data_IF_059709079336
#
_entry.id   IF_059709079336
#
_cell.length_a   1.000
_cell.length_b   1.000
_cell.length_c   1.000
_cell.angle_alpha   90.00
_cell.angle_beta   90.00
_cell.angle_gamma   90.00
#
_symmetry.space_group_name_H-M   'P 1'
#
loop_
_entity.id
_entity.type
_entity.pdbx_description
1 polymer ?
#
# COMPACT_ATOMS: atom_id res chain seq x y z
N UNK A 1 -1.06 -18.63 -1.72
CA UNK A 1 -0.56 -18.15 -0.77
C UNK A 1 -0.92 -17.91 0.39
N UNK A 2 -0.63 -19.06 1.97
CA UNK A 2 -1.28 -18.98 2.84
C UNK A 2 -1.14 -17.60 3.76
N UNK A 3 -2.27 -17.02 4.29
CA UNK A 3 -2.18 -16.13 5.53
C UNK A 3 -0.83 -16.24 6.10
N UNK A 4 -0.09 -14.95 5.88
CA UNK A 4 1.69 -14.86 7.43
C UNK A 4 0.89 -15.52 8.76
N UNK A 5 0.08 -15.18 8.70
CA UNK A 5 -0.22 -15.68 10.50
C UNK A 5 -1.31 -17.15 10.48
N UNK A 6 -1.34 -17.78 9.52
CA UNK A 6 -1.86 -19.21 8.94
C UNK A 6 -1.25 -20.19 10.17
N UNK A 7 0.20 -20.43 10.67
CA UNK A 7 0.67 -20.65 11.49
C UNK A 7 0.30 -19.85 13.16
N UNK A 8 0.14 -20.67 14.24
CA UNK A 8 -0.20 -19.95 15.23
C UNK A 8 0.49 -19.50 15.66
N UNK A 9 0.92 -18.07 15.42
CA UNK A 9 1.29 -16.72 16.23
C UNK A 9 0.81 -16.02 17.13
N UNK A 10 1.54 -16.07 18.26
CA UNK A 10 0.86 -15.89 19.73
C UNK A 10 0.31 -14.22 19.70
N UNK A 11 -0.84 -14.05 19.49
CA UNK A 11 -1.32 -12.79 19.41
C UNK A 11 -1.13 -12.20 20.74
N UNK A 12 -0.51 -12.61 22.15
CA UNK A 12 -0.26 -11.74 23.00
C UNK A 12 1.33 -11.25 22.63
N UNK A 13 1.54 -12.22 22.19
CA UNK A 13 3.66 -11.41 22.01
C UNK A 13 3.10 -10.52 21.04
N UNK A 14 2.53 -9.77 19.81
CA UNK A 14 2.18 -9.08 18.90
C UNK A 14 2.21 -7.78 19.88
N UNK A 15 2.82 -6.68 18.75
CA UNK A 15 2.48 -5.47 19.38
C UNK A 15 0.72 -5.14 18.68
N UNK A 16 0.27 -4.22 19.53
CA UNK A 16 -1.19 -4.00 19.32
C UNK A 16 -1.31 -3.54 17.96
N UNK A 17 -0.46 -2.77 17.52
CA UNK A 17 -0.20 -2.12 15.68
C UNK A 17 1.25 -2.77 15.22
N UNK A 18 1.09 -3.18 14.12
CA UNK A 18 2.05 -3.63 13.20
C UNK A 18 1.78 -3.35 11.58
N UNK A 19 3.02 -3.44 11.06
CA UNK A 19 3.15 -3.60 9.61
C UNK A 19 3.90 -4.92 9.25
N UNK A 20 3.36 -5.68 8.32
CA UNK A 20 4.56 -6.46 7.57
C UNK A 20 5.07 -5.96 6.01
N UNK A 21 6.12 -6.18 6.12
CA UNK A 21 6.57 -5.83 4.99
C UNK A 21 6.79 -7.20 4.01
N UNK A 22 6.17 -7.36 2.97
CA UNK A 22 6.96 -8.74 1.70
C UNK A 22 7.28 -7.71 0.50
N UNK A 23 8.37 -8.12 0.36
CA UNK A 23 9.22 -8.10 -0.52
C UNK A 23 8.43 -8.73 -2.11
N UNK A 24 8.47 -8.11 -3.80
CA UNK A 24 8.25 -8.40 -4.31
C UNK A 24 8.86 -10.17 -4.69
N UNK A 25 8.20 -10.92 -5.22
CA UNK A 25 8.88 -12.48 -5.66
C UNK A 25 9.92 -12.30 -6.38
N UNK A 26 10.82 -12.33 -6.21
CA UNK A 26 11.90 -12.51 -7.48
C UNK A 26 11.46 -12.90 -8.93
N UNK A 27 10.98 -12.92 -9.66
CA UNK A 27 10.17 -13.60 -10.30
C UNK A 27 11.57 -14.02 -11.46
N UNK A 28 11.50 -15.68 -11.38
CA UNK A 28 12.64 -16.40 -11.95
C UNK A 28 11.70 -16.03 -13.64
N UNK A 29 12.79 -15.28 -14.44
CA UNK A 29 12.16 -15.12 -15.23
C UNK A 29 12.22 -16.17 -16.01
N UNK A 30 10.78 -16.91 -16.63
CA UNK A 30 10.31 -17.70 -17.36
C UNK A 30 11.05 -17.23 -18.54
N UNK A 31 12.09 -17.66 -18.99
CA UNK A 31 12.94 -18.01 -20.45
C UNK A 31 12.16 -18.84 -21.33
N UNK A 32 10.85 -18.29 -22.28
CA UNK A 32 10.14 -18.57 -22.80
C UNK A 32 11.13 -18.14 -24.29
N UNK A 33 11.50 -19.67 -24.53
CA UNK A 33 11.69 -19.72 -25.79
C UNK A 33 12.16 -18.68 -27.42
N UNK A 34 13.70 -18.84 -27.56
CA UNK A 34 14.13 -18.11 -28.97
C UNK A 34 14.97 -19.22 -28.74
N UNK A 35 15.53 -19.81 -30.03
CA UNK A 35 15.91 -20.77 -30.66
C UNK A 35 17.68 -20.97 -30.26
N UNK A 36 17.80 -22.42 -30.26
CA UNK A 36 18.86 -22.95 -29.89
C UNK A 36 20.15 -22.99 -31.42
N UNK A 37 21.31 -22.16 -30.57
CA UNK A 37 22.45 -21.68 -31.79
C UNK A 37 23.35 -21.85 -30.56
N UNK A 38 24.36 -23.11 -31.04
CA UNK A 38 25.52 -23.75 -30.95
C UNK A 38 26.84 -22.60 -29.79
N UNK A 39 27.37 -23.00 -28.45
CA UNK A 39 28.10 -22.48 -27.84
C UNK A 39 29.05 -23.23 -26.83
N UNK A 40 30.04 -23.78 -26.93
CA UNK A 40 30.71 -24.64 -26.19
C UNK A 40 30.97 -23.96 -24.64
N UNK A 41 31.05 -25.11 -23.69
CA UNK A 41 31.07 -25.18 -22.43
C UNK A 41 32.49 -24.62 -21.75
N UNK A 42 32.13 -23.23 -21.22
CA UNK A 42 33.68 -22.62 -20.00
C UNK A 42 32.71 -22.00 -18.87
N UNK A 43 33.66 -22.23 -17.68
CA UNK A 43 33.20 -22.42 -16.54
C UNK A 43 32.07 -21.44 -15.44
N UNK A 44 31.10 -21.43 -15.05
CA UNK A 44 30.58 -20.80 -14.09
C UNK A 44 30.95 -20.85 -12.91
N UNK A 45 31.38 -19.53 -12.38
CA UNK A 45 31.69 -19.26 -10.67
C UNK A 45 30.44 -19.98 -10.01
N UNK A 46 30.08 -20.39 -9.17
CA UNK A 46 29.11 -21.00 -7.73
C UNK A 46 27.75 -20.05 -7.84
N UNK A 47 26.89 -20.02 -8.60
CA UNK A 47 25.78 -18.77 -8.26
C UNK A 47 25.85 -19.52 -6.50
N UNK A 48 26.14 -18.06 -5.37
CA UNK A 48 25.69 -18.17 -4.32
C UNK A 48 23.93 -18.49 -3.88
N UNK A 49 23.67 -19.38 -2.96
CA UNK A 49 22.59 -19.78 -2.20
C UNK A 49 21.84 -18.74 -2.41
N UNK A 50 20.39 -18.44 -3.32
CA UNK A 50 19.22 -18.28 -3.41
C UNK A 50 18.69 -18.71 -2.02
N UNK A 51 18.61 -18.19 -0.86
CA UNK A 51 17.97 -18.64 0.49
C UNK A 51 16.23 -18.18 0.21
N UNK A 52 15.67 -19.29 -0.11
CA UNK A 52 13.91 -19.13 0.09
C UNK A 52 13.63 -19.00 1.50
N UNK A 53 12.54 -17.91 1.11
CA UNK A 53 11.69 -17.96 2.25
C UNK A 53 11.57 -17.75 3.61
N UNK A 54 12.55 -16.29 3.72
CA UNK A 54 12.05 -15.58 4.97
C UNK A 54 10.52 -15.29 4.87
N UNK A 55 10.03 -15.76 5.92
CA UNK A 55 8.65 -14.64 6.18
C UNK A 55 8.04 -13.34 6.33
N UNK A 56 7.51 -12.64 6.17
CA UNK A 56 7.04 -11.24 5.78
C UNK A 56 7.67 -10.35 7.12
N UNK A 57 8.96 -9.41 6.88
CA UNK A 57 9.32 -8.70 8.01
C UNK A 57 8.27 -7.81 8.84
N UNK A 58 8.57 -8.27 9.81
CA UNK A 58 7.54 -7.02 11.23
C UNK A 58 8.06 -5.85 11.00
N UNK A 59 7.66 -4.66 10.69
CA UNK A 59 7.79 -3.46 10.73
C UNK A 59 7.25 -2.42 12.00
N UNK A 60 7.72 -1.62 12.30
CA UNK A 60 7.13 -0.74 13.29
C UNK A 60 6.39 0.34 12.83
N UNK A 61 5.23 0.88 12.98
CA UNK A 61 4.50 1.63 12.81
C UNK A 61 4.35 3.05 13.58
N UNK A 62 4.88 4.52 13.31
CA UNK A 62 4.69 4.79 14.18
C UNK A 62 6.56 5.24 14.34
N UNK A 63 7.14 4.35 13.61
CA UNK A 63 9.12 4.20 14.20
C UNK A 63 9.54 4.92 13.36
N UNK A 64 10.63 4.42 13.18
CA UNK A 64 11.54 4.43 11.98
C UNK A 64 11.07 4.88 10.42
N UNK A 65 11.74 5.21 9.59
CA UNK A 65 11.87 4.86 8.20
C UNK A 65 12.52 3.70 8.17
N UNK A 66 11.62 2.53 7.06
CA UNK A 66 12.13 1.63 6.49
C UNK A 66 12.75 2.08 5.00
N UNK A 67 14.14 1.30 4.85
CA UNK A 67 14.74 1.36 4.01
C UNK A 67 13.86 0.91 2.52
N UNK A 68 13.67 1.03 1.17
CA UNK A 68 13.54 0.26 0.36
C UNK A 68 14.14 -0.21 -0.36
N UNK A 69 14.15 -0.78 -1.01
CA UNK A 69 15.46 -0.72 -2.39
C UNK A 69 14.91 -1.87 -3.15
N UNK A 70 14.06 -1.82 -4.47
CA UNK A 70 13.78 -2.62 -5.53
C UNK A 70 14.07 -2.41 -6.80
N UNK A 71 13.75 -3.54 -7.66
CA UNK A 71 14.13 -2.86 -9.04
C UNK A 71 13.55 -1.43 -9.59
N UNK A 72 13.01 -1.14 -9.07
CA UNK A 72 12.13 -0.01 -9.52
C UNK A 72 12.16 1.54 -8.93
N UNK A 73 12.85 0.89 -7.82
CA UNK A 73 12.76 2.03 -6.44
C UNK A 73 14.04 2.13 -5.41
N UNK A 74 14.65 3.01 -5.04
CA UNK A 74 15.57 3.34 -3.75
C UNK A 74 15.01 4.52 -3.50
N UNK A 75 14.50 4.35 -1.70
CA UNK A 75 14.18 5.25 -1.20
C UNK A 75 14.31 4.47 0.30
N UNK A 76 12.80 5.14 1.11
CA UNK A 76 12.54 5.12 2.54
C UNK A 76 11.23 5.54 3.00
N UNK A 77 10.44 4.57 3.51
CA UNK A 77 8.98 4.58 3.65
C UNK A 77 8.60 5.08 5.21
N UNK A 78 8.22 6.16 5.80
CA UNK A 78 7.44 5.95 7.13
C UNK A 78 6.13 5.64 7.37
N UNK A 79 5.55 5.40 8.14
CA UNK A 79 4.68 5.02 8.49
C UNK A 79 3.65 5.35 9.61
N UNK A 80 2.57 5.91 9.41
CA UNK A 80 2.07 6.52 10.85
C UNK A 80 0.26 6.06 10.67
N UNK A 81 0.22 5.55 11.83
CA UNK A 81 -1.35 5.35 12.18
C UNK A 81 -1.44 5.53 14.03
N UNK A 82 -2.57 6.42 13.65
CA UNK A 82 -3.09 7.21 15.06
C UNK A 82 -3.71 6.22 15.84
N UNK A 83 -2.89 6.06 17.04
CA UNK A 83 -3.41 4.55 18.12
C UNK A 83 -4.78 5.40 18.51
N UNK A 84 -5.66 5.00 19.36
CA UNK A 84 -7.29 4.84 19.49
C UNK A 84 -6.49 5.07 21.08
N UNK A 85 -5.45 5.24 21.67
CA UNK A 85 -4.90 5.86 23.31
C UNK A 85 -4.66 7.15 22.51
N UNK A 86 -5.62 8.45 23.27
CA UNK A 86 -5.40 9.51 23.02
C UNK A 86 -4.01 10.09 23.56
N UNK A 87 -3.68 9.66 24.63
CA UNK A 87 -2.19 10.07 25.62
C UNK A 87 -1.27 9.39 24.50
N UNK A 88 -1.44 8.25 23.91
CA UNK A 88 -0.23 8.26 22.92
C UNK A 88 -0.01 8.66 21.60
N UNK A 89 -1.19 8.75 21.08
CA UNK A 89 -1.96 9.77 20.10
C UNK A 89 -1.38 11.50 19.81
N UNK A 90 -1.55 11.66 21.40
CA UNK A 90 -0.95 12.69 21.37
C UNK A 90 0.68 13.12 21.50
N UNK A 91 1.05 12.09 21.82
CA UNK A 91 2.40 12.64 21.66
C UNK A 91 3.49 12.06 20.25
N UNK A 92 2.50 11.59 19.23
CA UNK A 92 2.70 11.49 17.94
C UNK A 92 3.27 13.02 17.19
N UNK A 93 3.92 13.58 16.93
CA UNK A 93 3.62 15.04 16.52
C UNK A 93 3.41 14.97 15.02
N UNK A 94 3.10 13.77 14.45
CA UNK A 94 2.38 13.40 13.04
C UNK A 94 1.06 13.45 12.77
N UNK A 95 0.29 13.38 14.15
CA UNK A 95 -1.27 13.81 14.25
C UNK A 95 -1.60 14.98 15.13
N UNK A 96 -0.91 15.60 15.65
CA UNK A 96 -0.91 16.87 16.49
C UNK A 96 -1.66 18.01 15.25
N UNK A 97 -3.23 18.46 15.84
CA UNK A 97 -3.59 19.18 15.37
C UNK A 97 -4.37 18.91 14.17
N UNK A 98 -4.21 17.54 13.50
CA UNK A 98 -4.61 17.28 12.54
C UNK A 98 -5.94 15.77 12.32
N UNK A 99 -6.63 15.93 11.28
CA UNK A 99 -7.96 15.09 11.59
C UNK A 99 -7.61 13.37 11.07
N UNK A 100 -6.36 13.49 10.70
CA UNK A 100 -5.46 12.47 10.06
C UNK A 100 -5.71 11.19 11.40
N UNK A 101 -5.84 9.88 10.46
CA UNK A 101 -6.19 8.67 11.26
C UNK A 101 -4.73 8.12 10.63
N UNK A 102 -4.54 8.01 9.13
CA UNK A 102 -2.95 7.21 8.81
C UNK A 102 -2.63 8.16 8.31
N UNK A 103 -1.03 7.98 8.05
CA UNK A 103 -0.01 8.79 6.80
C UNK A 103 0.77 8.03 6.75
N UNK A 104 1.46 7.90 5.19
CA UNK A 104 2.48 7.49 4.56
C UNK A 104 3.26 8.16 3.68
N UNK A 105 4.27 8.26 4.47
CA UNK A 105 5.40 8.84 3.36
C UNK A 105 6.62 8.01 3.07
N UNK A 106 6.77 8.56 1.25
CA UNK A 106 7.28 7.85 0.93
C UNK A 106 8.72 8.72 0.13
N UNK A 107 9.77 8.61 0.32
CA UNK A 107 11.13 9.15 -0.08
C UNK A 107 11.93 8.35 -0.70
N UNK A 108 12.40 8.83 -2.01
CA UNK A 108 13.21 8.34 -2.92
C UNK A 108 13.23 8.84 -4.26
N UNK A 109 14.41 8.05 -5.24
CA UNK A 109 14.04 7.64 -6.34
C UNK A 109 13.67 6.47 -7.39
N UNK A 110 13.18 7.17 -8.53
CA UNK A 110 13.15 5.44 -9.13
C UNK A 110 13.97 5.21 -10.08
N UNK A 111 14.39 4.12 -10.72
CA UNK A 111 15.78 3.48 -11.12
C UNK A 111 15.21 3.89 -12.72
N UNK A 112 13.82 3.71 -12.81
CA UNK A 112 13.81 4.11 -14.66
C UNK A 112 12.25 5.04 -14.58
N UNK A 113 12.50 5.69 -15.81
CA UNK A 113 11.22 6.20 -16.33
C UNK A 113 10.03 5.51 -15.73
N UNK A 114 9.00 6.47 -15.19
CA UNK A 114 7.40 5.67 -15.33
C UNK A 114 6.82 6.56 -15.61
N UNK A 115 5.18 6.18 -16.03
CA UNK A 115 4.49 7.03 -16.59
C UNK A 115 3.66 7.51 -15.68
N UNK A 116 2.75 8.54 -15.39
CA UNK A 116 2.45 8.67 -14.25
C UNK A 116 1.02 7.84 -14.65
N UNK A 117 0.06 7.37 -15.44
CA UNK A 117 -1.00 6.86 -15.90
C UNK A 117 -0.36 5.46 -15.42
N UNK A 118 0.59 4.98 -15.41
CA UNK A 118 0.86 3.22 -14.97
C UNK A 118 1.03 3.05 -13.45
N UNK A 119 1.73 4.30 -13.02
CA UNK A 119 1.98 4.04 -11.36
C UNK A 119 0.94 4.38 -10.81
N UNK A 120 0.62 3.20 -9.84
CA UNK A 120 -0.68 3.26 -9.35
C UNK A 120 -0.02 2.59 -7.62
N UNK A 121 -1.19 3.31 -6.93
CA UNK A 121 -1.35 2.75 -5.58
C UNK A 121 -2.23 1.58 -5.76
N UNK A 122 -2.10 0.51 -5.19
CA UNK A 122 -3.40 -0.34 -4.89
C UNK A 122 -3.29 -1.36 -3.49
N UNK A 123 -4.51 -1.57 -3.01
CA UNK A 123 -4.99 -2.24 -2.08
C UNK A 123 -5.22 -3.55 -2.94
N UNK A 124 -5.11 -5.23 -2.67
CA UNK A 124 -5.43 -6.22 -3.22
C UNK A 124 -5.90 -7.67 -2.10
N UNK A 125 -7.06 -7.75 -2.03
CA UNK A 125 -7.48 -8.83 -1.28
C UNK A 125 -8.33 -9.95 -1.70
N UNK A 126 -7.85 -10.63 -0.79
CA UNK A 126 -8.59 -12.46 -1.25
C UNK A 126 -9.86 -11.91 -1.09
N UNK A 127 -11.08 -12.78 -2.62
CA UNK A 127 -12.02 -12.66 -2.29
C UNK A 127 -12.74 -12.75 -1.52
N UNK A 128 -13.49 -12.07 -0.47
CA UNK A 128 -14.20 -11.99 0.85
C UNK A 128 -14.93 -10.93 0.51
N UNK A 129 -14.87 -10.13 -0.51
CA UNK A 129 -15.88 -9.34 -0.37
C UNK A 129 -16.75 -9.84 -1.49
N UNK A 130 -17.71 -11.24 -1.18
CA UNK A 130 -19.23 -11.27 -1.62
C UNK A 130 -20.25 -11.07 -0.82
N UNK A 131 -20.20 -9.73 -0.42
CA UNK A 131 -21.33 -9.41 0.65
C UNK A 131 -23.25 -9.95 0.23
N UNK A 132 -23.65 -10.66 0.75
CA UNK A 132 -25.26 -10.19 0.01
C UNK A 132 -25.34 -9.05 -0.04
N UNK A 133 -26.82 -9.11 -0.98
CA UNK A 133 -26.77 -7.58 -1.69
C UNK A 133 -27.10 -6.81 -0.89
N UNK A 134 -27.54 -6.78 -0.01
CA UNK A 134 -27.69 -5.41 1.02
C UNK A 134 -25.71 -4.99 1.59
N UNK A 135 -25.98 -5.69 1.77
CA UNK A 135 -23.55 -5.60 2.45
C UNK A 135 -23.47 -4.72 1.25
N UNK A 136 -23.56 -5.41 -0.13
CA UNK A 136 -22.34 -5.26 -1.02
C UNK A 136 -23.32 -3.57 -1.40
N UNK A 137 -24.45 -3.10 -1.08
CA UNK A 137 -24.50 -1.55 -1.10
C UNK A 137 -23.88 -0.99 -0.59
N UNK A 138 -23.92 -0.95 0.77
CA UNK A 138 -23.17 -0.53 1.89
C UNK A 138 -22.18 -0.14 1.76
N UNK A 139 -21.11 -1.47 1.57
CA UNK A 139 -19.56 -1.42 1.35
C UNK A 139 -18.98 -0.54 -0.47
N UNK A 140 -20.01 -0.67 -1.34
CA UNK A 140 -19.58 0.35 -2.70
C UNK A 140 -20.16 1.51 -2.32
N UNK A 141 -20.96 1.76 -1.50
CA UNK A 141 -21.30 3.24 -1.47
C UNK A 141 -20.32 3.53 -0.20
N UNK A 142 -20.16 3.12 0.82
CA UNK A 142 -18.40 3.65 2.02
C UNK A 142 -17.64 3.65 0.95
N UNK A 143 -16.89 2.59 0.23
CA UNK A 143 -15.52 2.77 -0.70
C UNK A 143 -16.12 3.66 -1.82
N UNK A 144 -17.16 4.37 -2.36
CA UNK A 144 -16.76 5.17 -3.49
C UNK A 144 -17.02 6.38 -2.42
N UNK A 145 -17.53 6.46 -1.63
CA UNK A 145 -17.31 8.24 -0.82
C UNK A 145 -16.52 8.15 -0.37
N UNK A 146 -15.54 7.08 0.53
CA UNK A 146 -14.06 7.10 0.65
C UNK A 146 -12.63 7.23 -0.35
N UNK A 147 -13.13 7.21 -1.63
CA UNK A 147 -12.40 7.03 -2.65
C UNK A 147 -12.70 7.15 -4.04
N UNK A 148 -13.73 8.64 -4.35
CA UNK A 148 -14.11 8.76 -5.62
C UNK A 148 -13.23 8.72 -7.05
N UNK A 149 -12.12 8.71 -6.86
CA UNK A 149 -10.96 8.51 -7.87
C UNK A 149 -10.24 6.95 -8.05
N UNK A 150 -10.73 6.12 -6.97
CA UNK A 150 -10.38 4.76 -6.97
C UNK A 150 -10.92 3.97 -8.17
N UNK A 151 -10.16 2.85 -8.91
CA UNK A 151 -10.56 2.31 -9.10
C UNK A 151 -10.88 0.86 -8.80
N UNK A 152 -12.04 0.29 -8.42
CA UNK A 152 -12.65 -0.91 -7.49
C UNK A 152 -13.19 -1.67 -8.75
N UNK A 153 -12.22 -3.10 -8.32
CA UNK A 153 -12.24 -4.33 -9.08
C UNK A 153 -12.74 -5.06 -8.14
N UNK A 154 -14.47 -5.59 -8.18
CA UNK A 154 -14.88 -6.73 -7.47
C UNK A 154 -14.64 -7.64 -7.92
N UNK A 155 -13.82 -8.66 -7.93
CA UNK A 155 -13.85 -10.57 -9.23
C UNK A 155 -14.02 -11.09 -7.75
N UNK A 156 -14.66 -12.58 -8.35
CA UNK A 156 -15.09 -13.99 -8.00
C UNK A 156 -13.75 -14.04 -7.31
N UNK A 157 -12.29 -13.68 -8.18
CA UNK A 157 -10.92 -14.53 -7.66
C UNK A 157 -10.41 -13.65 -6.75
N UNK A 158 -10.77 -12.16 -6.68
CA UNK A 158 -9.82 -10.93 -6.38
C UNK A 158 -10.76 -9.55 -6.12
N UNK A 159 -10.46 -8.81 -4.68
CA UNK A 159 -11.11 -7.54 -4.85
C UNK A 159 -9.81 -6.61 -4.88
N UNK A 160 -9.44 -5.56 -5.63
CA UNK A 160 -8.54 -4.54 -5.73
C UNK A 160 -9.17 -3.33 -6.04
N UNK A 161 -8.73 -2.51 -5.13
CA UNK A 161 -8.65 -0.67 -5.06
C UNK A 161 -7.37 0.21 -5.47
N UNK A 162 -7.15 0.62 -6.67
CA UNK A 162 -6.27 1.20 -7.07
C UNK A 162 -6.68 2.81 -7.49
N UNK A 163 -5.38 3.32 -7.82
CA UNK A 163 -5.42 5.00 -8.53
C UNK A 163 -3.88 5.17 -9.07
N UNK A 164 -4.27 5.74 -9.78
CA UNK A 164 -2.32 6.15 -10.60
C UNK A 164 -2.40 7.54 -8.77
N UNK A 165 -0.44 7.65 -8.63
CA UNK A 165 -0.30 7.92 -7.41
C UNK A 165 -0.22 9.48 -7.60
N UNK A 166 -0.20 10.16 -8.86
CA UNK A 166 -0.41 10.97 -9.20
C UNK A 166 -2.01 11.84 -9.26
N UNK A 167 -2.35 11.15 -8.82
CA UNK A 167 -3.86 11.37 -8.41
C UNK A 167 -4.50 11.10 -6.64
N UNK A 168 -4.25 9.94 -6.02
CA UNK A 168 -4.39 9.79 -4.47
C UNK A 168 -3.10 10.66 -3.98
N UNK A 169 -1.97 10.68 -4.05
CA UNK A 169 -0.78 11.38 -3.03
C UNK A 169 -1.49 12.36 -2.60
N UNK A 170 -1.68 12.83 -2.05
CA UNK A 170 -2.05 13.92 -1.26
C UNK A 170 -0.86 15.45 -1.21
N UNK A 171 0.56 14.95 -1.04
CA UNK A 171 1.27 15.70 -1.43
C UNK A 171 2.05 15.00 -2.02
N UNK A 172 2.92 16.04 -3.04
CA UNK A 172 3.82 15.39 -4.11
C UNK A 172 5.08 16.34 -4.52
N UNK A 173 6.51 16.11 -3.56
CA UNK A 173 7.47 17.43 -4.02
C UNK A 173 8.55 17.08 -4.70
N UNK A 174 9.43 17.34 -5.60
CA UNK A 174 10.05 17.26 -6.82
C UNK A 174 11.29 17.63 -6.56
N UNK A 175 12.68 17.18 -6.51
CA UNK A 175 13.42 17.65 -6.77
C UNK A 175 14.42 17.71 -5.33
N UNK A 176 14.16 17.42 -4.00
CA UNK A 176 14.90 17.51 -2.53
C UNK A 176 14.25 18.80 -2.18
N UNK A 177 14.21 19.98 -2.76
CA UNK A 177 14.21 21.32 -2.29
C UNK A 177 12.89 21.64 -1.92
N UNK A 178 11.81 20.47 -1.80
CA UNK A 178 10.62 21.35 -1.16
C UNK A 178 9.51 22.14 -2.36
N UNK A 179 9.65 22.05 -3.41
CA UNK A 179 8.70 22.37 -4.16
C UNK A 179 7.70 21.36 -4.68
N UNK A 180 6.44 22.07 -4.51
CA UNK A 180 4.90 20.91 -4.67
C UNK A 180 5.84 20.86 -6.56
N UNK A 181 4.82 19.62 -6.96
CA UNK A 181 4.66 19.19 -8.28
C UNK A 181 4.09 20.47 -9.01
N UNK A 182 4.65 21.56 -10.12
CA UNK A 182 3.96 22.44 -10.44
C UNK A 182 2.45 22.75 -10.32
N UNK A 183 2.39 22.60 -9.28
CA UNK A 183 0.34 22.82 -9.30
C UNK A 183 -0.10 23.56 -7.75
N UNK A 184 -0.58 24.88 -8.26
CA UNK A 184 -1.14 25.79 -6.96
C UNK A 184 -2.02 24.92 -5.68
N UNK A 185 -2.37 23.55 -5.93
CA UNK A 185 -3.57 22.69 -5.32
C UNK A 185 -3.55 21.69 -5.45
N UNK A 186 -3.38 20.64 -4.68
CA UNK A 186 -4.39 19.45 -4.47
C UNK A 186 -5.26 19.69 -5.64
N UNK A 187 -6.49 19.65 -5.25
CA UNK A 187 -7.61 20.04 -6.14
C UNK A 187 -7.18 20.35 -7.47
N UNK A 188 -6.23 21.50 -7.70
CA UNK A 188 -5.62 21.72 -9.22
C UNK A 188 -4.96 20.48 -10.00
N UNK A 189 -3.82 20.12 -9.44
CA UNK A 189 -3.47 18.74 -9.87
C UNK A 189 -4.23 16.97 -10.07
N UNK A 190 -5.25 17.52 -9.31
CA UNK A 190 -6.65 16.28 -8.92
C UNK A 190 -7.14 16.37 -10.43
N UNK A 191 -7.77 17.65 -10.78
CA UNK A 191 -8.15 18.07 -11.84
C UNK A 191 -7.52 17.93 -13.32
N UNK A 192 -6.43 18.33 -12.99
CA UNK A 192 -5.50 18.15 -14.49
C UNK A 192 -5.38 16.65 -14.40
N UNK A 193 -4.92 15.89 -13.71
CA UNK A 193 -4.64 14.41 -13.96
C UNK A 193 -5.76 13.75 -14.14
N UNK A 194 -6.93 14.30 -13.56
CA UNK A 194 -8.02 12.89 -14.22
C UNK A 194 -8.65 12.95 -15.39
N UNK A 195 -7.86 14.34 -16.49
CA UNK A 195 -7.24 13.03 -17.94
C UNK A 195 -6.31 12.38 -18.22
N UNK A 196 -6.80 11.77 -18.88
CA UNK A 196 -5.98 10.38 -19.12
C UNK A 196 -4.53 10.58 -20.12
N UNK A 197 -4.51 11.83 -21.31
CA UNK A 197 -3.27 12.08 -21.77
C UNK A 197 -2.61 13.26 -20.57
N UNK A 198 -2.86 13.72 -20.16
CA UNK A 198 -2.16 14.86 -19.20
C UNK A 198 -1.38 13.73 -18.35
N UNK A 199 -1.94 12.68 -18.05
CA UNK A 199 -0.86 11.36 -17.25
C UNK A 199 -0.18 10.88 -18.21
N UNK A 200 -0.60 10.28 -19.37
CA UNK A 200 0.36 9.49 -20.07
C UNK A 200 1.59 10.73 -21.05
N UNK A 201 1.54 12.24 -21.17
CA UNK A 201 2.53 13.12 -21.19
C UNK A 201 3.48 13.22 -19.85
N UNK A 202 2.49 12.64 -18.76
CA UNK A 202 3.52 12.75 -17.52
C UNK A 202 4.74 11.44 -17.38
N UNK A 203 5.76 12.10 -16.64
CA UNK A 203 6.69 10.85 -16.27
C UNK A 203 7.16 11.43 -14.94
N UNK A 204 7.57 9.95 -14.11
CA UNK A 204 8.58 10.01 -12.94
C UNK A 204 9.36 9.92 -13.73
N UNK A 205 10.54 10.88 -13.49
CA UNK A 205 11.40 10.97 -14.37
C UNK A 205 12.95 10.18 -12.84
N UNK A 206 13.82 9.31 -13.64
CA UNK A 206 15.20 8.72 -12.74
C UNK A 206 16.27 10.10 -12.52
N UNK A 207 16.41 9.17 -11.35
CA UNK A 207 17.62 10.56 -11.12
C UNK A 207 16.70 11.70 -9.93
N UNK A 208 15.81 11.66 -10.23
CA UNK A 208 14.78 12.54 -9.58
C UNK A 208 14.33 12.17 -8.07
N UNK A 209 14.74 13.64 -6.94
CA UNK A 209 14.34 12.42 -5.84
C UNK A 209 12.66 13.16 -6.00
N UNK A 210 11.35 11.76 -5.08
CA UNK A 210 10.75 12.60 -4.86
C UNK A 210 10.26 11.76 -3.45
N UNK A 211 9.30 13.07 -2.95
CA UNK A 211 8.73 12.49 -1.77
C UNK A 211 6.66 12.69 -1.87
N UNK A 212 6.34 11.54 -1.52
CA UNK A 212 4.84 11.38 -1.44
C UNK A 212 4.12 11.22 -0.45
N UNK A 213 2.97 12.38 -0.29
CA UNK A 213 2.51 11.99 0.91
C UNK A 213 1.07 11.10 1.23
N UNK A 214 0.46 9.92 1.47
CA UNK A 214 -0.66 9.63 1.62
C UNK A 214 -1.20 9.84 2.71
N UNK A 215 -2.50 10.23 2.77
CA UNK A 215 -2.97 9.97 4.47
C UNK A 215 -4.55 10.33 4.05
N UNK A 216 -5.22 9.27 5.18
CA UNK A 216 -6.63 9.70 5.33
C UNK A 216 -6.96 9.97 6.81
N UNK A 217 -8.66 10.18 7.12
CA UNK A 217 -8.85 10.71 7.87
C UNK A 217 -10.27 9.62 8.36
N UNK A 218 -10.82 8.96 7.28
CA UNK A 218 -11.71 8.00 7.53
C UNK A 218 -11.42 6.74 8.50
N UNK A 219 -10.67 6.06 8.35
CA UNK A 219 -10.55 4.54 8.62
C UNK A 219 -9.14 4.84 9.57
N UNK A 220 -9.06 4.09 11.39
CA UNK A 220 -8.68 3.97 11.71
C UNK A 220 -8.11 2.63 11.74
N UNK A 221 -6.60 2.58 11.13
CA UNK A 221 -6.20 1.03 11.10
C UNK A 221 -5.65 0.25 12.40
N UNK A 222 -5.75 1.13 13.58
CA UNK A 222 -5.51 0.43 14.85
C UNK A 222 -7.01 -0.02 15.28
N UNK A 223 -8.41 0.47 15.24
CA UNK A 223 -9.53 -0.20 15.09
C UNK A 223 -10.33 -0.48 14.46
N UNK A 224 -9.74 -0.38 13.20
CA UNK A 224 -10.55 -0.69 11.99
C UNK A 224 -11.47 -0.46 12.02
N UNK A 225 -11.92 0.51 12.66
CA UNK A 225 -13.59 1.37 12.26
C UNK A 225 -13.61 2.55 11.62
N UNK A 226 -14.36 2.71 11.20
CA UNK A 226 -14.99 3.67 9.89
C UNK A 226 -15.62 5.47 10.73
N UNK A 227 -15.19 6.35 10.28
CA UNK A 227 -15.27 7.36 11.04
C UNK A 227 -16.31 8.46 10.04
N UNK A 228 -17.27 9.02 10.53
CA UNK A 228 -18.21 10.05 9.90
C UNK A 228 -19.04 9.66 8.87
N UNK A 229 -20.11 8.78 9.26
CA UNK A 229 -21.21 8.09 8.97
C UNK A 229 -22.29 9.44 10.18
N UNK A 230 -23.03 10.33 9.99
CA UNK A 230 -23.92 11.19 10.82
C UNK A 230 -24.72 10.14 10.38
N UNK A 231 -25.85 9.31 11.47
CA UNK A 231 -27.04 8.49 11.73
C UNK A 231 -26.59 7.46 11.57
N UNK A 232 -25.52 6.12 11.13
CA UNK A 232 -25.39 5.02 11.21
C UNK A 232 -24.97 4.14 12.02
N UNK A 233 -24.15 4.96 12.91
CA UNK A 233 -23.21 4.05 14.15
C UNK A 233 -21.64 4.07 13.39
N UNK A 234 -20.67 3.18 13.92
CA UNK A 234 -19.53 2.91 13.49
C UNK A 234 -19.63 1.71 12.91
N UNK A 235 -19.16 1.57 11.64
CA UNK A 235 -18.91 0.96 11.07
C UNK A 235 -17.78 0.13 11.16
N UNK A 236 -18.00 -1.46 11.77
CA UNK A 236 -16.21 -2.20 11.62
C UNK A 236 -15.94 -2.66 10.28
N UNK A 237 -14.68 -2.72 9.53
CA UNK A 237 -14.20 -2.82 8.65
C UNK A 237 -13.68 -3.94 8.71
N UNK A 238 -13.29 -4.44 9.97
CA UNK A 238 -12.28 -5.92 10.11
C UNK A 238 -13.43 -6.51 9.76
N UNK A 239 -14.50 -6.95 10.50
CA UNK A 239 -15.91 -7.60 10.17
C UNK A 239 -15.73 -8.28 8.59
N UNK A 240 -15.98 -6.94 8.10
CA UNK A 240 -16.17 -6.75 6.36
C UNK A 240 -15.15 -7.35 5.71
N UNK A 241 -13.69 -7.12 6.36
CA UNK A 241 -12.31 -7.49 5.40
C UNK A 241 -12.02 -9.27 6.11
N UNK A 242 -12.84 -9.51 6.95
CA UNK A 242 -12.52 -11.14 7.60
C UNK A 242 -11.08 -11.39 8.00
N UNK A 243 -10.33 -10.13 9.11
CA UNK A 243 -9.21 -10.01 9.26
C UNK A 243 -8.13 -9.96 8.57
N UNK A 244 -8.47 -9.80 6.90
CA UNK A 244 -7.20 -9.28 6.06
C UNK A 244 -7.10 -7.31 5.99
N UNK A 245 -5.52 -7.42 6.10
CA UNK A 245 -5.21 -6.15 6.31
C UNK A 245 -5.29 -5.27 5.66
N UNK A 246 -5.64 -3.64 5.76
CA UNK A 246 -5.08 -2.69 4.52
C UNK A 246 -3.67 -2.78 3.95
N UNK A 247 -3.65 -2.74 3.20
CA UNK A 247 -1.76 -2.93 2.12
C UNK A 247 -1.88 -1.34 1.33
N UNK A 248 -0.12 -1.46 1.87
CA UNK A 248 0.32 0.07 1.22
C UNK A 248 1.35 -0.47 0.47
N UNK A 249 1.27 -0.24 -0.99
CA UNK A 249 2.33 -0.57 -2.34
C UNK A 249 1.85 0.14 -4.06
N UNK A 250 3.33 0.82 -3.97
CA UNK A 250 3.28 1.13 -5.56
C UNK A 250 3.35 0.30 -6.30
N UNK A 251 2.55 0.21 -7.52
CA UNK A 251 2.74 -0.56 -8.57
C UNK A 251 2.98 -0.44 -9.90
N UNK A 252 3.35 -1.21 -11.22
CA UNK A 252 3.55 -1.23 -12.12
C UNK A 252 2.68 -2.10 -12.83
N UNK A 253 2.00 -2.17 -13.51
CA UNK A 253 0.82 -3.37 -14.13
C UNK A 253 0.88 -4.55 -13.00
N UNK A 254 1.60 -5.77 -13.02
CA UNK A 254 1.86 -6.56 -12.03
C UNK A 254 2.97 -6.41 -11.30
N UNK A 255 3.78 -5.46 -11.20
CA UNK A 255 4.99 -5.32 -10.78
C UNK A 255 5.36 -4.49 -9.53
N UNK A 256 5.78 -5.12 -8.27
CA UNK A 256 5.70 -4.46 -7.20
C UNK A 256 6.69 -2.86 -7.49
N UNK A 257 6.44 -1.91 -7.08
CA UNK A 257 7.51 -0.86 -7.26
C UNK A 257 8.63 -0.68 -5.73
N UNK A 258 7.36 -0.68 -5.02
CA UNK A 258 7.57 -0.17 -3.57
C UNK A 258 7.38 -2.08 -2.84
N UNK A 259 7.82 -2.41 -1.74
CA UNK A 259 7.21 -3.81 -0.94
C UNK A 259 6.15 -3.33 -0.70
N UNK A 260 5.06 -4.51 -0.37
CA UNK A 260 4.15 -3.91 0.09
C UNK A 260 3.68 -4.58 1.57
N UNK A 261 3.43 -3.19 2.28
CA UNK A 261 3.15 -2.83 3.41
C UNK A 261 1.62 -3.03 3.73
N UNK A 262 1.88 -4.02 4.84
CA UNK A 262 0.09 -4.87 5.38
C UNK A 262 0.10 -4.36 7.09
N UNK A 263 -0.96 -3.53 7.28
CA UNK A 263 -1.23 -3.03 8.59
C UNK A 263 -2.11 -3.92 9.47
N UNK A 264 -1.72 -4.65 10.10
CA UNK A 264 -2.60 -5.24 11.06
C UNK A 264 -2.65 -4.55 12.44
N UNK A 265 -3.52 -4.79 13.50
CA UNK A 265 -3.65 -4.78 14.70
C UNK A 265 -4.73 -5.93 15.15
N UNK A 266 -4.55 -6.28 16.61
CA UNK A 266 -5.02 -6.92 17.20
C UNK A 266 -6.97 -6.91 17.45
N UNK A 267 -7.28 -5.70 16.97
CA UNK A 267 -8.88 -5.65 16.47
C UNK A 267 -9.40 -6.40 14.92
N UNK A 268 -8.46 -5.82 14.08
CA UNK A 268 -8.23 -6.89 12.89
C UNK A 268 -8.04 -8.23 12.87
N UNK A 269 -7.39 -8.69 13.99
CA UNK A 269 -6.86 -9.73 13.88
C UNK A 269 -8.19 -11.11 14.84
N UNK A 270 -8.60 -10.14 15.59
CA UNK A 270 -10.18 -10.76 15.91
C UNK A 270 -10.88 -11.23 15.78
N UNK A 271 -10.79 -10.75 14.30
CA UNK A 271 -12.45 -11.23 13.07
C UNK A 271 -11.25 -12.01 11.76
N UNK A 272 -10.43 -12.69 11.87
CA UNK A 272 -9.33 -13.42 11.18
C UNK A 272 -9.91 -14.93 11.49
N UNK A 273 -10.34 -15.55 10.32
CA UNK A 273 -10.58 -16.94 10.32
C UNK A 273 -9.19 -17.54 11.68
N UNK A 274 -9.27 -17.34 12.63
CA UNK A 274 -8.72 -18.61 13.61
C UNK A 274 -8.50 -18.20 15.22
N UNK A 275 -9.35 -17.39 15.32
CA UNK A 275 -9.29 -17.12 17.50
C UNK A 275 -11.15 -17.63 17.19
N UNK A 276 -11.12 -18.97 17.42
CA UNK A 276 -12.14 -19.59 18.53
C UNK A 276 -11.63 -20.40 19.55
#
# INVERSE_FOLDING_TARGET
MPSVLDDAVDLASLPRLFATMSMPAVGNATVDEMPASNATAEEMPAAANATEADGPEIVDVNGRAVPIDTEFFTGEILMHVKPSDEEEAASLAYFTGRKRLVGIELRGTFKRRISFDDLTFANVWRPVLNPGGWQRRTILFVLSKFLPHLRLELGESQTSISAPVCLDAKRIIVGGLGEPMGFSSLSARKRHFRNEDNRKSCHYEPGTEYYFEFYQHAVSFDTYKLSGFVGLGQISLAKILRGQPFQFCLRLGSNLVTPKFSFYSKELLRHGTGVA
#
